data_IF_591725259204
#
_entry.id   IF_591725259204
#
_cell.length_a   1.000
_cell.length_b   1.000
_cell.length_c   1.000
_cell.angle_alpha   90.00
_cell.angle_beta   90.00
_cell.angle_gamma   90.00
#
_symmetry.space_group_name_H-M   'P 1'
#
loop_
_entity.id
_entity.type
_entity.pdbx_description
1 polymer ?
#
# COMPACT_ATOMS: atom_id res chain seq x y z
N UNK A 1 -20.65 -8.38 -36.17
CA UNK A 1 -20.33 -9.61 -35.81
C UNK A 1 -21.75 -10.49 -35.81
N UNK A 2 -21.76 -11.80 -36.32
CA UNK A 2 -23.32 -12.67 -36.54
C UNK A 2 -23.48 -13.25 -35.31
N UNK A 3 -24.42 -13.01 -34.39
CA UNK A 3 -25.10 -13.95 -33.58
C UNK A 3 -25.66 -15.07 -34.18
N UNK A 4 -25.66 -16.44 -33.18
CA UNK A 4 -25.69 -17.85 -33.45
C UNK A 4 -26.26 -18.25 -31.94
N UNK A 5 -28.09 -18.76 -32.28
CA UNK A 5 -28.18 -19.01 -30.55
C UNK A 5 -28.58 -20.74 -31.69
N UNK A 6 -27.81 -21.59 -30.22
CA UNK A 6 -27.79 -23.14 -30.63
C UNK A 6 -29.47 -23.78 -30.17
N UNK A 7 -30.13 -24.16 -31.08
CA UNK A 7 -31.47 -24.84 -31.21
C UNK A 7 -31.66 -26.17 -30.59
N UNK A 8 -31.32 -26.31 -29.21
CA UNK A 8 -31.06 -27.74 -28.59
C UNK A 8 -32.07 -28.90 -29.54
N UNK A 9 -33.87 -28.43 -29.73
CA UNK A 9 -34.65 -29.40 -30.61
C UNK A 9 -34.17 -29.91 -31.82
N UNK A 10 -33.34 -29.07 -32.92
CA UNK A 10 -32.68 -29.22 -34.17
C UNK A 10 -31.32 -29.41 -34.57
N UNK A 11 -30.17 -29.51 -33.22
CA UNK A 11 -28.80 -28.92 -33.79
C UNK A 11 -28.56 -28.24 -34.33
N UNK A 12 -29.28 -26.82 -34.35
CA UNK A 12 -29.28 -25.90 -35.69
C UNK A 12 -29.01 -24.75 -35.45
N UNK A 13 -27.57 -24.04 -35.66
CA UNK A 13 -27.38 -22.57 -35.15
C UNK A 13 -27.99 -21.93 -35.96
N UNK A 14 -29.34 -21.33 -35.78
CA UNK A 14 -30.11 -20.16 -35.48
C UNK A 14 -29.59 -18.76 -35.85
N UNK A 15 -29.17 -17.88 -37.04
CA UNK A 15 -28.44 -16.66 -36.73
C UNK A 15 -29.53 -15.78 -36.36
N UNK A 16 -29.24 -15.10 -35.41
CA UNK A 16 -30.33 -14.13 -34.73
C UNK A 16 -29.01 -12.11 -34.72
N UNK A 17 -30.33 -11.25 -34.53
CA UNK A 17 -29.54 -10.22 -34.97
C UNK A 17 -28.86 -9.80 -33.25
N UNK A 18 -27.65 -9.64 -33.39
CA UNK A 18 -26.94 -9.03 -32.27
C UNK A 18 -27.55 -7.69 -31.97
N UNK A 19 -28.51 -7.66 -30.33
CA UNK A 19 -28.26 -6.74 -29.86
C UNK A 19 -27.38 -6.45 -29.32
N UNK A 20 -26.64 -5.52 -29.90
CA UNK A 20 -25.15 -4.49 -29.33
C UNK A 20 -25.82 -3.40 -28.41
N UNK A 21 -27.12 -3.20 -28.43
CA UNK A 21 -27.52 -2.29 -27.70
C UNK A 21 -27.25 -2.35 -26.00
N UNK A 22 -26.51 -1.60 -25.68
CA UNK A 22 -26.47 -1.78 -23.95
C UNK A 22 -27.81 -1.69 -23.31
N UNK A 23 -27.20 -2.45 -22.56
CA UNK A 23 -28.56 -3.51 -21.54
C UNK A 23 -29.57 -4.09 -22.26
N UNK A 24 -28.80 -5.00 -23.24
CA UNK A 24 -29.62 -6.06 -23.83
C UNK A 24 -29.98 -7.20 -22.97
N UNK A 25 -31.18 -7.90 -22.65
CA UNK A 25 -31.15 -8.71 -21.89
C UNK A 25 -30.28 -9.81 -22.02
N UNK A 26 -30.22 -11.25 -21.25
CA UNK A 26 -29.67 -12.43 -21.48
C UNK A 26 -30.89 -13.26 -22.29
N UNK A 27 -31.23 -13.94 -23.41
CA UNK A 27 -31.75 -14.69 -23.57
C UNK A 27 -33.06 -15.53 -23.36
N UNK A 28 -31.87 -16.42 -22.44
CA UNK A 28 -32.03 -17.06 -21.59
C UNK A 28 -33.16 -16.95 -19.93
N UNK A 29 -32.57 -16.28 -19.41
CA UNK A 29 -33.17 -15.75 -18.20
C UNK A 29 -34.14 -14.44 -18.36
N UNK A 30 -34.13 -14.01 -19.36
CA UNK A 30 -34.60 -12.39 -19.62
C UNK A 30 -34.00 -11.27 -19.06
N UNK A 31 -32.89 -11.24 -18.39
CA UNK A 31 -32.52 -10.57 -17.34
C UNK A 31 -30.70 -10.29 -17.58
N UNK A 32 -30.32 -9.00 -17.60
CA UNK A 32 -29.11 -8.32 -17.85
C UNK A 32 -28.38 -8.52 -16.94
N UNK A 33 -27.36 -9.36 -17.49
CA UNK A 33 -26.42 -10.35 -16.50
C UNK A 33 -24.69 -9.74 -17.34
N UNK A 34 -23.75 -9.09 -15.79
CA UNK A 34 -22.59 -8.73 -16.57
C UNK A 34 -21.65 -9.78 -15.44
N UNK A 35 -21.17 -10.50 -16.44
CA UNK A 35 -20.06 -11.74 -15.96
C UNK A 35 -19.08 -11.38 -14.87
N UNK A 36 -18.33 -10.30 -14.96
CA UNK A 36 -17.71 -9.75 -13.91
C UNK A 36 -18.25 -9.03 -12.97
N UNK A 37 -18.37 -8.26 -13.10
CA UNK A 37 -18.92 -7.04 -12.08
C UNK A 37 -20.74 -7.26 -11.02
N UNK A 38 -21.25 -7.94 -12.10
CA UNK A 38 -22.94 -8.22 -11.95
C UNK A 38 -23.41 -6.82 -11.95
N UNK A 39 -23.31 -5.48 -12.37
CA UNK A 39 -23.46 -4.38 -12.67
C UNK A 39 -22.84 -3.79 -14.02
N UNK A 40 -23.87 -2.93 -14.48
CA UNK A 40 -23.69 -2.08 -15.68
C UNK A 40 -22.29 -0.59 -15.55
N UNK A 41 -20.85 -0.87 -14.87
CA UNK A 41 -19.89 -0.20 -14.19
C UNK A 41 -20.29 0.86 -15.01
N UNK A 42 -19.82 2.01 -14.12
CA UNK A 42 -19.79 3.52 -14.66
C UNK A 42 -18.04 3.87 -15.20
N UNK A 43 -18.45 4.23 -16.66
CA UNK A 43 -17.37 4.70 -17.27
C UNK A 43 -16.74 6.60 -16.82
N UNK A 44 -17.88 7.20 -16.50
CA UNK A 44 -17.29 8.46 -16.00
C UNK A 44 -16.41 8.38 -14.61
N UNK A 45 -17.31 7.71 -13.47
CA UNK A 45 -16.26 7.52 -12.59
C UNK A 45 -14.87 7.01 -12.34
N UNK A 46 -14.67 6.52 -13.59
CA UNK A 46 -13.52 5.47 -13.79
C UNK A 46 -12.38 6.18 -14.36
N UNK A 47 -13.07 7.31 -15.23
CA UNK A 47 -12.22 8.45 -15.65
C UNK A 47 -11.89 9.10 -15.04
N UNK A 48 -12.90 9.95 -14.05
CA UNK A 48 -12.33 10.74 -12.84
C UNK A 48 -11.37 10.11 -12.16
N UNK A 49 -11.51 8.92 -11.47
CA UNK A 49 -10.55 8.28 -10.34
C UNK A 49 -9.32 8.34 -10.86
N UNK A 50 -8.98 7.80 -12.17
CA UNK A 50 -7.93 7.44 -12.96
C UNK A 50 -7.39 8.94 -13.01
N UNK A 51 -7.72 10.29 -13.53
CA UNK A 51 -7.72 11.26 -13.48
C UNK A 51 -6.82 12.19 -11.95
N UNK A 52 -7.59 11.67 -10.95
CA UNK A 52 -7.21 12.37 -9.62
C UNK A 52 -6.00 11.61 -9.07
N UNK A 53 -5.99 10.45 -9.60
CA UNK A 53 -4.78 9.50 -8.94
C UNK A 53 -3.80 9.93 -9.70
N UNK A 54 -3.90 10.08 -11.03
CA UNK A 54 -2.79 10.11 -11.95
C UNK A 54 -2.70 11.72 -11.61
N UNK A 55 -2.98 12.63 -11.44
CA UNK A 55 -2.60 14.19 -10.87
C UNK A 55 -2.45 13.79 -9.23
N UNK A 56 -2.50 13.05 -8.61
CA UNK A 56 -1.68 13.24 -7.46
C UNK A 56 -0.29 12.08 -7.17
N UNK A 57 -0.24 11.19 -8.60
CA UNK A 57 0.97 10.65 -8.38
C UNK A 57 2.16 11.79 -8.88
N UNK A 58 1.39 12.51 -10.34
CA UNK A 58 2.60 13.74 -10.64
C UNK A 58 2.72 14.95 -9.24
N UNK A 59 1.84 14.77 -8.13
CA UNK A 59 2.41 15.48 -7.62
C UNK A 59 3.09 15.25 -6.15
N UNK A 60 2.72 14.06 -5.55
CA UNK A 60 3.31 12.95 -5.02
C UNK A 60 5.07 12.74 -5.63
N UNK A 61 5.38 12.70 -6.98
CA UNK A 61 6.86 12.77 -7.55
C UNK A 61 7.30 14.18 -7.15
N UNK A 62 6.86 15.21 -7.96
CA UNK A 62 7.19 16.73 -7.89
C UNK A 62 7.81 17.01 -6.12
N UNK A 63 6.91 16.71 -5.43
CA UNK A 63 7.30 16.95 -4.10
C UNK A 63 7.66 16.01 -3.68
N UNK A 64 8.44 15.03 -3.21
CA UNK A 64 8.97 14.14 -3.58
C UNK A 64 10.66 14.60 -3.75
N UNK A 65 11.00 14.78 -5.31
CA UNK A 65 11.94 15.68 -6.02
C UNK A 65 12.10 16.94 -5.78
N UNK A 66 11.57 17.57 -5.58
CA UNK A 66 11.31 18.84 -4.90
C UNK A 66 11.82 19.30 -3.36
N UNK A 67 11.45 18.34 -2.44
CA UNK A 67 11.99 18.25 -1.37
C UNK A 67 12.47 17.65 -0.72
N UNK A 68 13.45 16.49 -1.90
CA UNK A 68 14.37 15.07 -1.77
C UNK A 68 13.94 14.18 -0.56
N UNK A 69 12.82 14.01 -0.44
CA UNK A 69 12.59 13.04 0.86
C UNK A 69 12.38 11.44 -0.25
N UNK A 70 12.95 11.45 -0.14
CA UNK A 70 13.64 10.39 -1.21
C UNK A 70 12.89 8.73 -0.76
N UNK A 71 12.33 8.69 0.27
CA UNK A 71 11.89 7.72 1.06
C UNK A 71 10.38 7.82 0.85
N UNK A 72 9.54 8.70 0.49
CA UNK A 72 8.16 8.89 0.09
C UNK A 72 7.85 8.63 -1.51
N UNK A 73 9.00 8.17 -1.95
CA UNK A 73 8.99 8.18 -3.62
C UNK A 73 8.50 6.57 -3.65
N UNK A 74 9.22 5.55 -2.96
CA UNK A 74 8.69 3.88 -2.95
C UNK A 74 7.67 3.74 -1.82
N UNK A 75 7.19 4.84 -1.47
CA UNK A 75 6.01 5.01 -0.53
C UNK A 75 4.55 5.49 -1.29
N UNK A 76 4.72 6.74 -0.84
CA UNK A 76 3.31 7.78 -1.25
C UNK A 76 3.38 7.43 -2.80
N UNK A 77 4.71 7.43 -3.68
CA UNK A 77 4.63 7.35 -5.12
C UNK A 77 4.54 5.97 -5.80
N UNK A 78 4.74 5.10 -5.37
CA UNK A 78 4.62 3.64 -6.00
C UNK A 78 3.02 3.25 -5.76
N UNK A 79 2.64 3.80 -4.20
CA UNK A 79 1.08 3.29 -4.12
C UNK A 79 0.16 4.22 -4.62
N UNK A 80 0.68 5.44 -5.30
CA UNK A 80 -0.58 6.38 -5.88
C UNK A 80 -0.28 5.88 -7.47
N UNK A 81 0.70 5.50 -7.93
CA UNK A 81 1.28 4.60 -8.95
C UNK A 81 0.30 3.26 -9.34
N UNK A 82 0.13 2.47 -8.19
CA UNK A 82 -0.46 1.60 -8.19
C UNK A 82 -1.95 2.06 -8.51
N UNK A 83 -2.52 2.84 -7.65
CA UNK A 83 -4.03 3.10 -7.83
C UNK A 83 -4.21 3.38 -8.97
N UNK A 84 -3.66 4.26 -9.84
CA UNK A 84 -3.36 4.68 -11.15
C UNK A 84 -3.88 3.53 -12.10
N UNK A 85 -3.01 2.66 -11.98
CA UNK A 85 -3.00 1.35 -12.52
C UNK A 85 -4.25 0.68 -12.33
N UNK A 86 -4.77 0.30 -11.16
CA UNK A 86 -6.10 -0.36 -10.88
C UNK A 86 -7.01 0.27 -11.40
N UNK A 87 -7.05 1.91 -11.75
CA UNK A 87 -7.91 2.58 -12.21
C UNK A 87 -7.72 2.39 -13.54
N UNK A 88 -6.92 2.61 -13.93
CA UNK A 88 -6.27 2.32 -15.69
C UNK A 88 -7.08 0.61 -16.02
N UNK A 89 -6.75 -0.10 -15.30
CA UNK A 89 -7.81 -1.35 -15.45
C UNK A 89 -9.07 -1.61 -15.27
N UNK A 90 -9.72 -0.66 -14.31
CA UNK A 90 -11.08 -0.30 -14.76
C UNK A 90 -11.70 0.16 -15.92
N UNK A 91 -10.82 1.62 -16.17
CA UNK A 91 -11.35 1.54 -17.67
C UNK A 91 -11.33 0.89 -18.93
N UNK A 92 -10.12 0.19 -18.93
CA UNK A 92 -9.66 -1.19 -19.44
C UNK A 92 -10.81 -1.84 -19.82
N UNK A 93 -11.58 -2.10 -18.59
CA UNK A 93 -12.77 -3.33 -18.24
C UNK A 93 -13.71 -2.69 -18.65
N UNK A 94 -14.02 -1.37 -18.30
CA UNK A 94 -15.32 -0.84 -19.27
C UNK A 94 -15.28 -0.44 -20.76
N UNK A 95 -13.90 -0.26 -21.18
CA UNK A 95 -14.29 -0.24 -22.49
C UNK A 95 -14.18 -1.18 -23.52
N UNK A 96 -13.96 -2.27 -22.33
CA UNK A 96 -13.74 -4.03 -23.19
C UNK A 96 -15.29 -4.38 -23.09
N UNK A 97 -16.03 -3.93 -22.36
CA UNK A 97 -17.28 -4.11 -22.30
C UNK A 97 -18.48 -4.51 -23.95
N UNK A 98 -18.22 -6.33 -24.20
CA UNK A 98 -18.99 -6.60 -25.15
C UNK A 98 -20.20 -7.65 -24.68
N UNK A 99 -20.84 -7.61 -25.45
CA UNK A 99 -22.32 -8.31 -25.41
C UNK A 99 -21.69 -9.73 -26.13
N UNK A 100 -21.81 -10.92 -25.05
CA UNK A 100 -21.38 -12.06 -26.24
C UNK A 100 -22.49 -13.25 -26.03
N UNK A 101 -22.79 -13.65 -27.05
CA UNK A 101 -23.67 -14.57 -27.03
C UNK A 101 -23.88 -15.96 -26.80
N UNK A 102 -22.91 -16.47 -26.30
CA UNK A 102 -22.91 -17.62 -24.98
C UNK A 102 -23.72 -17.56 -24.21
N UNK A 103 -24.22 -18.34 -23.98
CA UNK A 103 -25.19 -19.08 -23.10
C UNK A 103 -26.13 -17.95 -22.68
N UNK A 104 -27.02 -17.45 -23.80
CA UNK A 104 -27.92 -16.71 -24.29
C UNK A 104 -27.35 -14.86 -24.22
N UNK A 105 -26.20 -14.44 -24.19
CA UNK A 105 -26.30 -13.17 -24.13
C UNK A 105 -25.55 -12.78 -22.71
N UNK A 106 -24.53 -12.94 -22.45
CA UNK A 106 -24.05 -12.06 -21.39
C UNK A 106 -23.01 -10.88 -21.73
N UNK A 107 -23.24 -9.58 -20.52
CA UNK A 107 -22.08 -9.00 -21.13
C UNK A 107 -20.67 -8.90 -20.23
N UNK A 108 -19.82 -9.26 -21.14
CA UNK A 108 -17.86 -9.82 -20.76
C UNK A 108 -17.23 -8.59 -20.90
N UNK A 109 -16.41 -8.56 -20.37
CA UNK A 109 -14.79 -7.47 -20.12
C UNK A 109 -14.03 -8.36 -19.88
N UNK A 110 -12.66 -7.72 -20.76
CA UNK A 110 -11.53 -8.20 -20.62
C UNK A 110 -11.10 -8.87 -19.02
N UNK A 111 -10.86 -9.85 -18.72
CA UNK A 111 -11.20 -10.94 -17.57
C UNK A 111 -9.76 -10.27 -16.87
N UNK A 112 -8.88 -10.25 -17.58
CA UNK A 112 -7.55 -9.67 -16.80
C UNK A 112 -7.12 -8.17 -16.90
N UNK A 113 -7.98 -7.37 -17.59
CA UNK A 113 -8.77 -5.51 -16.63
C UNK A 113 -8.77 -5.97 -15.70
N UNK A 114 -9.78 -6.46 -15.37
CA UNK A 114 -10.63 -6.86 -14.08
C UNK A 114 -10.11 -7.57 -12.77
N UNK A 115 -8.82 -8.72 -12.99
CA UNK A 115 -8.33 -8.87 -12.44
C UNK A 115 -7.20 -8.13 -11.77
N UNK A 116 -6.43 -7.14 -13.14
CA UNK A 116 -5.31 -6.14 -12.67
C UNK A 116 -6.02 -5.11 -11.97
N UNK A 117 -7.42 -4.43 -11.90
CA UNK A 117 -8.09 -3.69 -11.27
C UNK A 117 -8.07 -3.66 -9.77
N UNK A 118 -8.33 -5.39 -9.34
CA UNK A 118 -8.61 -5.84 -8.07
C UNK A 118 -7.23 -5.96 -7.29
N UNK A 119 -6.33 -6.63 -8.10
CA UNK A 119 -4.33 -6.65 -7.80
C UNK A 119 -4.46 -5.69 -7.04
N UNK A 120 -4.37 -4.51 -8.20
CA UNK A 120 -3.95 -3.45 -8.03
C UNK A 120 -4.52 -2.39 -7.00
N UNK A 121 -5.79 -2.29 -6.56
CA UNK A 121 -6.49 -1.58 -5.57
C UNK A 121 -6.16 -2.41 -3.98
N UNK A 122 -6.17 -3.45 -4.37
CA UNK A 122 -5.65 -4.05 -2.86
C UNK A 122 -4.52 -4.01 -2.61
N UNK A 123 -3.17 -3.71 -3.40
CA UNK A 123 -1.78 -3.74 -3.07
C UNK A 123 -1.92 -2.33 -2.94
N UNK A 124 -2.65 -1.05 -3.08
CA UNK A 124 -1.99 0.35 -2.84
C UNK A 124 -1.71 0.34 -1.90
N UNK A 125 -2.70 0.31 -0.82
CA UNK A 125 -2.72 1.06 0.41
C UNK A 125 -1.71 0.30 1.56
N UNK A 126 -1.38 -0.96 1.09
CA UNK A 126 0.29 -1.19 2.04
C UNK A 126 1.24 -0.41 2.07
N UNK A 127 1.26 0.62 0.60
CA UNK A 127 2.39 1.28 0.32
C UNK A 127 2.15 2.74 1.59
N UNK A 128 0.80 3.04 1.68
CA UNK A 128 0.00 4.07 2.12
C UNK A 128 0.62 4.47 4.27
N UNK A 129 0.32 2.55 3.94
CA UNK A 129 0.55 2.16 5.50
C UNK A 129 2.20 2.19 6.04
N UNK A 130 2.71 1.60 5.03
CA UNK A 130 4.72 1.67 4.89
C UNK A 130 4.90 3.37 5.20
N UNK A 131 4.21 4.09 4.52
CA UNK A 131 4.50 5.56 4.74
C UNK A 131 4.00 6.11 5.97
N UNK A 132 3.44 5.57 6.65
CA UNK A 132 2.97 6.30 7.89
C UNK A 132 3.77 5.37 9.13
N UNK A 133 4.02 4.36 8.38
CA UNK A 133 5.35 4.03 9.74
C UNK A 133 6.48 4.34 9.49
N UNK A 134 6.91 4.73 8.72
CA UNK A 134 8.02 5.19 8.48
C UNK A 134 7.92 7.02 8.49
N UNK A 135 7.03 7.69 8.76
CA UNK A 135 6.46 9.10 9.00
C UNK A 135 6.91 9.09 10.57
N UNK A 136 6.25 8.37 11.01
CA UNK A 136 6.22 8.47 12.60
C UNK A 136 7.34 7.48 13.02
N UNK A 137 8.21 6.68 12.89
CA UNK A 137 9.28 6.66 12.97
C UNK A 137 10.48 7.95 13.26
N UNK A 138 10.24 8.76 11.97
CA UNK A 138 10.93 9.99 11.98
C UNK A 138 10.18 10.50 13.03
N UNK A 139 9.08 10.86 13.34
CA UNK A 139 8.65 11.91 14.55
C UNK A 139 9.24 11.39 16.22
N UNK A 140 9.35 9.99 16.29
CA UNK A 140 9.44 9.46 16.93
C UNK A 140 10.97 10.26 17.41
N UNK A 141 11.79 9.60 16.53
CA UNK A 141 13.46 10.46 16.64
C UNK A 141 13.40 12.02 16.43
N UNK A 142 12.28 12.73 15.88
CA UNK A 142 11.94 13.90 16.62
C UNK A 142 12.26 14.71 17.70
N UNK A 143 10.85 13.86 18.11
CA UNK A 143 10.25 14.10 19.40
C UNK A 143 10.91 14.08 20.68
N UNK A 144 11.97 13.29 20.50
CA UNK A 144 12.71 12.26 21.52
C UNK A 144 12.23 10.80 21.75
N UNK A 145 13.11 10.28 21.58
CA UNK A 145 12.69 8.57 22.32
C UNK A 145 12.07 8.43 23.43
N UNK A 146 11.83 9.14 24.54
CA UNK A 146 11.80 8.88 26.28
C UNK A 146 10.35 8.45 25.93
N UNK A 147 9.35 8.34 24.88
CA UNK A 147 8.15 8.20 25.08
C UNK A 147 7.50 6.98 24.53
N UNK A 148 8.32 6.57 23.77
CA UNK A 148 8.38 5.00 22.98
C UNK A 148 8.90 3.47 23.64
N UNK A 149 8.03 2.44 23.68
CA UNK A 149 8.54 1.21 24.25
C UNK A 149 8.90 0.73 23.40
N UNK A 150 8.95 1.00 22.26
CA UNK A 150 9.67 -0.02 21.52
C UNK A 150 10.72 1.32 20.67
N UNK A 151 11.79 0.96 20.30
CA UNK A 151 13.24 1.69 19.63
C UNK A 151 12.84 2.17 18.37
N UNK A 152 12.87 3.77 18.15
CA UNK A 152 12.48 4.51 17.34
C UNK A 152 13.39 3.64 15.65
N UNK A 153 14.41 3.10 15.13
CA UNK A 153 14.62 2.62 14.03
C UNK A 153 13.94 1.24 13.72
N UNK A 154 13.51 0.30 15.13
CA UNK A 154 13.12 -1.15 14.72
C UNK A 154 11.57 -1.20 14.71
N UNK A 155 11.18 -0.18 15.00
CA UNK A 155 9.68 0.02 14.76
C UNK A 155 9.22 0.07 13.42
N UNK A 156 9.64 1.08 12.27
CA UNK A 156 9.15 1.15 11.24
C UNK A 156 9.95 0.07 10.53
N UNK A 157 10.34 -0.89 10.71
CA UNK A 157 11.27 -2.19 10.05
C UNK A 157 10.26 -3.25 10.26
N UNK A 158 9.71 -3.31 11.30
CA UNK A 158 8.85 -4.38 11.98
C UNK A 158 7.29 -4.31 10.75
N UNK A 159 6.92 -3.15 10.82
CA UNK A 159 4.99 -3.26 9.96
C UNK A 159 6.19 -3.30 8.60
N UNK A 160 6.93 -2.35 8.12
CA UNK A 160 7.35 -2.84 6.41
C UNK A 160 7.41 -4.48 6.18
N UNK A 161 8.31 -5.47 7.05
CA UNK A 161 8.67 -6.64 6.71
C UNK A 161 6.97 -7.07 6.57
N UNK A 162 6.45 -7.13 8.29
CA UNK A 162 5.12 -7.64 8.23
C UNK A 162 4.01 -7.08 6.71
N UNK A 163 4.11 -5.94 6.63
CA UNK A 163 3.23 -5.62 5.27
C UNK A 163 3.95 -6.07 4.04
N UNK A 164 4.99 -5.99 4.10
CA UNK A 164 5.95 -7.59 2.81
C UNK A 164 5.15 -8.96 2.67
N UNK A 165 5.25 -9.85 3.95
CA UNK A 165 4.59 -10.35 3.73
C UNK A 165 3.58 -10.90 3.56
N UNK A 166 2.42 -9.68 3.55
CA UNK A 166 1.40 -9.26 3.54
C UNK A 166 0.70 -9.64 1.90
N UNK A 167 1.92 -8.40 1.34
CA UNK A 167 1.99 -8.21 -0.30
C UNK A 167 2.44 -9.62 -0.97
N UNK A 168 3.20 -10.31 -0.16
CA UNK A 168 3.63 -11.42 -1.03
C UNK A 168 2.76 -12.30 -0.76
N UNK A 169 1.92 -12.53 -0.05
CA UNK A 169 0.37 -13.43 -0.42
C UNK A 169 -0.73 -12.72 -1.03
N UNK A 170 -1.18 -12.03 -1.27
CA UNK A 170 -1.82 -11.13 -1.64
C UNK A 170 -1.29 -10.95 -3.30
N UNK A 171 -0.31 -10.93 -3.52
CA UNK A 171 0.17 -11.07 -5.45
C UNK A 171 0.19 -12.12 -5.52
N UNK A 172 0.50 -13.73 -4.83
CA UNK A 172 0.15 -14.74 -5.06
C UNK A 172 -1.25 -15.08 -5.22
N UNK A 173 -2.04 -14.73 -4.25
CA UNK A 173 -3.36 -14.98 -4.96
C UNK A 173 -3.87 -13.80 -6.24
N UNK A 174 -3.89 -12.92 -6.32
CA UNK A 174 -4.05 -12.22 -7.75
C UNK A 174 -3.33 -13.05 -8.67
N UNK A 175 -2.36 -13.30 -8.39
CA UNK A 175 -1.52 -14.62 -9.98
C UNK A 175 -2.40 -15.54 -10.24
N UNK A 176 -2.97 -16.26 -8.75
CA UNK A 176 -3.72 -17.50 -9.21
C UNK A 176 -5.22 -17.17 -9.80
N UNK A 177 -5.94 -16.22 -9.23
CA UNK A 177 -7.08 -15.17 -9.81
C UNK A 177 -6.90 -14.74 -11.11
N UNK A 178 -5.83 -14.54 -11.42
CA UNK A 178 -5.95 -13.97 -13.09
C UNK A 178 -5.43 -15.47 -13.73
N UNK A 179 -5.05 -16.30 -13.46
CA UNK A 179 -4.07 -17.62 -14.66
C UNK A 179 -5.30 -18.85 -14.56
N UNK A 180 -6.73 -18.71 -13.56
CA UNK A 180 -7.37 -19.86 -13.16
C UNK A 180 -8.05 -20.03 -14.43
N UNK A 181 -7.93 -21.18 -14.74
CA UNK A 181 -8.97 -21.43 -16.26
C UNK A 181 -10.57 -22.20 -15.98
N UNK A 182 -11.10 -22.05 -14.36
CA UNK A 182 -12.12 -22.76 -13.79
C UNK A 182 -12.35 -21.86 -12.84
N UNK A 183 -13.97 -21.88 -12.47
CA UNK A 183 -14.10 -20.81 -11.59
C UNK A 183 -13.73 -20.89 -9.70
N UNK A 184 -13.38 -22.17 -9.43
CA UNK A 184 -13.02 -23.02 -8.60
C UNK A 184 -11.61 -22.10 -8.29
N UNK A 185 -10.49 -22.32 -8.97
CA UNK A 185 -9.09 -21.27 -9.52
C UNK A 185 -9.26 -20.04 -8.70
N UNK A 186 -9.91 -19.36 -9.50
CA UNK A 186 -10.53 -17.77 -9.25
C UNK A 186 -10.96 -17.50 -8.11
N UNK A 187 -12.00 -18.16 -7.32
CA UNK A 187 -12.37 -18.11 -6.08
C UNK A 187 -11.47 -18.63 -4.76
N UNK A 188 -10.60 -19.16 -5.30
CA UNK A 188 -8.94 -20.05 -4.30
C UNK A 188 -8.26 -18.53 -4.56
N UNK A 189 -7.92 -18.23 -5.24
CA UNK A 189 -7.31 -17.54 -5.43
C UNK A 189 -8.03 -15.87 -4.98
N UNK A 190 -9.00 -15.64 -5.01
CA UNK A 190 -9.99 -14.29 -4.51
C UNK A 190 -9.95 -14.57 -2.84
N UNK A 191 -9.78 -16.14 -2.40
CA UNK A 191 -9.83 -15.84 -0.76
C UNK A 191 -8.21 -16.07 -0.39
N UNK A 192 -7.40 -16.50 -1.01
CA UNK A 192 -5.66 -16.37 -0.74
C UNK A 192 -5.26 -14.64 -0.39
N UNK A 193 -5.85 -13.91 -1.56
CA UNK A 193 -5.91 -12.23 -0.91
C UNK A 193 -6.54 -11.57 0.06
N UNK A 194 -8.26 -12.23 0.40
CA UNK A 194 -8.33 -11.46 1.35
C UNK A 194 -7.66 -12.03 2.91
N UNK A 195 -7.10 -13.12 2.81
CA UNK A 195 -6.22 -13.66 4.45
C UNK A 195 -5.20 -12.66 3.91
N UNK A 196 -4.60 -12.20 2.84
CA UNK A 196 -3.06 -11.30 2.65
C UNK A 196 -3.97 -9.70 3.22
N UNK A 197 -5.08 -9.56 2.88
CA UNK A 197 -5.68 -8.31 3.45
C UNK A 197 -6.18 -8.24 4.89
N UNK A 198 -6.82 -8.90 5.45
CA UNK A 198 -6.58 -9.43 6.74
C UNK A 198 -5.65 -9.42 7.66
N UNK A 199 -4.73 -9.82 7.28
CA UNK A 199 -3.46 -10.10 7.96
C UNK A 199 -2.70 -8.62 8.19
N UNK A 200 -3.25 -8.03 7.31
CA UNK A 200 -2.57 -6.70 7.20
C UNK A 200 -3.17 -5.73 7.63
N UNK A 201 -4.71 -5.74 7.97
CA UNK A 201 -5.41 -5.58 8.53
C UNK A 201 -5.51 -5.11 10.22
N UNK A 202 -4.51 -6.98 10.61
CA UNK A 202 -4.11 -6.91 12.10
C UNK A 202 -2.97 -6.31 12.23
N UNK A 203 -1.97 -6.40 11.71
CA UNK A 203 -0.67 -5.11 11.74
C UNK A 203 -1.33 -3.96 11.78
N UNK A 204 -1.86 -3.05 10.47
CA UNK A 204 -2.13 -2.01 11.10
C UNK A 204 -2.90 -1.25 12.36
N UNK A 205 -4.16 -2.78 12.71
CA UNK A 205 -4.32 -1.87 14.19
C UNK A 205 -3.57 -2.25 15.24
N UNK A 206 -2.31 -3.27 15.60
CA UNK A 206 -1.40 -2.73 16.16
C UNK A 206 -0.59 -1.89 16.32
N UNK A 207 -0.59 -1.77 15.00
CA UNK A 207 0.36 -0.20 14.80
C UNK A 207 -0.64 1.14 15.09
N UNK A 208 -1.84 1.55 14.88
CA UNK A 208 -2.83 2.11 15.61
C UNK A 208 -2.78 2.10 17.10
N UNK A 209 -2.70 1.05 17.93
CA UNK A 209 -2.74 0.90 19.00
C UNK A 209 -1.24 1.49 19.96
N UNK A 210 -0.35 1.23 19.40
CA UNK A 210 0.70 1.50 19.83
C UNK A 210 1.00 3.06 19.36
N UNK A 211 0.44 3.55 18.34
CA UNK A 211 0.55 4.77 18.32
C UNK A 211 -0.35 5.80 19.18
N UNK A 212 -1.70 5.27 19.45
CA UNK A 212 -2.10 5.89 20.44
C UNK A 212 -1.53 5.58 22.03
N UNK A 213 -0.91 4.59 21.98
CA UNK A 213 -0.16 4.64 23.61
C UNK A 213 0.99 5.56 23.60
N UNK A 214 1.91 5.95 22.94
CA UNK A 214 2.47 6.86 21.88
C UNK A 214 2.07 8.32 22.52
N UNK A 215 0.76 8.53 21.99
CA UNK A 215 0.04 9.80 22.50
C UNK A 215 -0.35 9.95 23.45
N UNK A 216 -1.05 8.95 24.04
CA UNK A 216 -1.08 9.29 25.68
C UNK A 216 -0.30 8.89 26.55
N UNK A 217 0.77 8.57 26.40
CA UNK A 217 2.71 8.97 27.00
C UNK A 217 2.46 10.26 27.29
N UNK A 218 3.11 10.58 25.82
CA UNK A 218 3.19 11.89 25.50
C UNK A 218 2.46 13.12 26.16
N UNK A 219 1.00 12.55 26.15
CA UNK A 219 0.05 13.57 26.50
C UNK A 219 0.47 13.63 27.98
N UNK A 220 0.71 12.86 28.77
CA UNK A 220 0.45 12.60 30.24
C UNK A 220 2.26 12.59 30.79
N UNK A 221 3.27 12.86 29.67
CA UNK A 221 4.48 13.04 30.18
C UNK A 221 4.98 11.94 30.87
N UNK A 222 4.36 10.45 30.81
CA UNK A 222 5.53 9.34 31.06
C UNK A 222 5.94 8.44 30.61
N UNK A 223 7.21 8.82 30.64
CA UNK A 223 8.11 7.84 29.86
C UNK A 223 8.15 6.67 29.75
N UNK A 224 8.45 6.01 28.96
CA UNK A 224 8.85 3.90 28.56
C UNK A 224 9.70 4.11 29.94
N UNK A 225 9.24 2.66 30.31
CA UNK A 225 10.26 2.14 31.35
C UNK A 225 11.56 1.55 30.81
N UNK A 226 11.34 0.93 29.64
CA UNK A 226 12.23 0.30 29.02
C UNK A 226 12.12 0.46 27.54
N UNK A 227 13.02 0.99 26.74
CA UNK A 227 13.25 0.56 25.32
C UNK A 227 13.44 -0.57 24.85
N UNK A 228 12.75 -1.31 23.89
CA UNK A 228 13.11 -2.77 23.40
C UNK A 228 13.64 -2.49 21.91
N UNK A 229 14.95 -2.98 21.73
CA UNK A 229 15.23 -3.07 20.31
C UNK A 229 15.87 -4.25 19.87
N UNK A 230 15.57 -5.12 19.26
CA UNK A 230 14.87 -6.51 18.83
C UNK A 230 16.28 -6.46 17.62
N UNK A 231 16.43 -5.49 17.09
CA UNK A 231 17.62 -5.38 15.59
C UNK A 231 18.85 -4.30 16.21
N UNK A 232 19.22 -4.43 17.73
CA UNK A 232 19.98 -4.06 17.99
C UNK A 232 21.48 -4.35 17.33
N UNK A 233 21.51 -5.55 17.28
CA UNK A 233 22.84 -6.28 17.07
C UNK A 233 23.06 -6.27 15.82
N UNK A 234 21.60 -6.12 14.95
CA UNK A 234 22.51 -5.88 13.32
C UNK A 234 22.96 -4.31 13.54
N UNK A 235 22.26 -3.17 13.24
CA UNK A 235 22.35 -1.99 13.47
C UNK A 235 23.77 -2.07 14.18
N UNK A 236 24.20 -2.59 15.17
CA UNK A 236 25.79 -2.32 15.70
C UNK A 236 26.83 -2.55 14.43
N UNK A 237 26.36 -4.03 13.87
CA UNK A 237 27.59 -4.75 12.87
C UNK A 237 27.06 -3.61 11.62
N UNK A 238 26.30 -2.82 11.12
CA UNK A 238 26.04 -1.99 10.43
C UNK A 238 27.38 -0.68 10.45
N UNK A 239 27.15 0.28 11.35
CA UNK A 239 27.69 0.38 12.29
C UNK A 239 29.58 0.50 12.31
N UNK A 240 29.54 -0.36 12.68
CA UNK A 240 30.83 -1.14 12.69
C UNK A 240 31.54 -1.18 10.91
N UNK A 241 30.45 -1.66 10.18
CA UNK A 241 31.26 -1.48 8.68
C UNK A 241 31.39 -0.61 7.88
N UNK A 242 30.45 0.66 8.42
CA UNK A 242 30.81 1.79 7.62
C UNK A 242 31.95 2.82 8.15
N UNK A 243 32.03 2.60 9.54
CA UNK A 243 32.98 3.00 10.42
C UNK A 243 34.39 2.32 10.13
N UNK A 244 34.39 1.08 9.61
CA UNK A 244 35.58 0.13 8.96
C UNK A 244 35.78 0.85 7.71
N UNK A 245 34.93 1.28 6.86
CA UNK A 245 35.38 1.80 5.34
C UNK A 245 35.47 3.27 5.52
N UNK A 246 35.50 4.24 6.47
CA UNK A 246 35.22 5.14 6.86
C UNK A 246 37.20 5.89 7.08
N UNK A 247 37.38 4.69 8.14
CA UNK A 247 38.54 4.70 8.22
C UNK A 247 39.94 4.10 7.03
N UNK A 248 39.69 3.49 5.89
CA UNK A 248 40.10 3.06 5.00
C UNK A 248 40.50 4.10 4.09
N UNK A 249 39.17 4.82 4.01
CA UNK A 249 39.05 6.50 2.69
C UNK A 249 40.06 7.28 3.50
N UNK A 250 40.32 7.34 4.90
CA UNK A 250 41.41 8.52 5.75
C UNK A 250 42.27 8.44 5.52
N UNK A 251 43.24 7.31 4.97
CA UNK A 251 44.32 6.90 5.03
C UNK A 251 45.56 7.02 3.64
N UNK A 252 46.02 7.92 3.52
CA UNK A 252 46.73 8.16 2.21
C UNK A 252 47.73 7.56 1.90
N UNK A 253 47.93 6.33 2.82
CA UNK A 253 49.24 5.51 1.96
C UNK A 253 49.34 4.11 3.43
N UNK A 254 48.86 3.51 2.78
CA UNK A 254 48.55 2.07 2.61
C UNK A 254 48.02 1.17 1.21
N UNK A 255 49.32 1.21 0.77
CA UNK A 255 49.54 -0.41 0.11
C UNK A 255 49.52 -1.63 0.57
N UNK A 256 48.77 -2.50 0.29
CA UNK A 256 48.67 -4.06 0.62
C UNK A 256 48.29 -4.23 2.04
N UNK A 257 47.63 -4.35 2.55
CA UNK A 257 47.42 -5.59 3.83
C UNK A 257 45.93 -5.48 3.62
N UNK A 258 45.40 -6.73 3.33
CA UNK A 258 43.83 -6.84 3.84
C UNK A 258 44.33 -8.08 4.85
N UNK A 259 44.66 -7.38 6.26
CA UNK A 259 44.23 -8.57 7.37
C UNK A 259 43.34 -8.56 7.93
N UNK A 260 42.27 -9.72 8.07
CA UNK A 260 40.79 -9.95 9.21
C UNK A 260 41.06 -9.23 10.39
N UNK A 261 42.15 -9.43 11.18
CA UNK A 261 42.54 -9.49 12.16
C UNK A 261 42.20 -7.94 13.02
N UNK A 262 42.45 -6.75 11.97
CA UNK A 262 41.73 -5.54 12.60
C UNK A 262 40.60 -5.51 12.99
N UNK A 263 40.18 -6.02 12.50
CA UNK A 263 38.69 -5.98 13.44
C UNK A 263 37.82 -6.44 14.59
N UNK A 264 39.15 -7.26 14.83
CA UNK A 264 38.97 -8.18 15.96
C UNK A 264 39.51 -7.37 17.25
N UNK A 265 40.31 -6.45 17.09
CA UNK A 265 41.08 -5.56 18.03
C UNK A 265 40.80 -4.41 18.51
N UNK A 266 39.21 -4.04 17.95
CA UNK A 266 38.25 -3.17 18.11
C UNK A 266 37.91 -3.57 19.70
N UNK A 267 38.37 -2.68 20.82
CA UNK A 267 37.53 -2.84 22.00
C UNK A 267 36.47 -2.72 21.90
N UNK A 268 35.05 -3.38 22.41
CA UNK A 268 33.79 -3.04 22.32
C UNK A 268 33.59 -1.53 22.76
N UNK A 269 33.90 -1.52 23.68
CA UNK A 269 34.33 -0.24 24.71
C UNK A 269 34.65 1.07 23.78
N UNK A 270 35.81 0.88 22.87
CA UNK A 270 36.21 2.16 22.36
C UNK A 270 34.67 2.48 21.09
N UNK A 271 34.62 1.67 20.65
CA UNK A 271 33.71 1.65 19.61
C UNK A 271 32.09 1.92 20.02
N UNK A 272 31.93 1.72 21.32
CA UNK A 272 30.84 2.69 21.70
C UNK A 272 31.00 3.74 21.97
N UNK A 273 32.50 3.80 22.40
CA UNK A 273 32.38 5.47 23.48
C UNK A 273 32.64 6.73 21.69
N UNK A 274 33.38 6.44 20.82
CA UNK A 274 33.07 6.78 19.09
C UNK A 274 31.85 6.51 18.48
N UNK A 275 30.95 5.69 18.51
CA UNK A 275 29.78 5.46 18.11
C UNK A 275 28.44 6.37 19.16
N UNK A 276 28.59 6.56 20.49
CA UNK A 276 28.21 7.38 21.21
C UNK A 276 28.56 9.01 21.13
N UNK A 277 29.76 9.26 21.01
CA UNK A 277 30.11 10.56 20.93
C UNK A 277 30.00 11.05 19.23
N UNK A 278 30.16 10.15 18.09
CA UNK A 278 29.44 10.81 17.07
C UNK A 278 27.83 10.75 16.90
N UNK A 279 27.31 9.92 17.80
CA UNK A 279 25.66 10.19 17.93
C UNK A 279 25.37 11.26 18.80
N UNK A 280 25.80 11.40 20.36
CA UNK A 280 25.92 12.70 21.02
C UNK A 280 26.16 14.24 20.21
N UNK A 281 26.96 13.95 19.30
CA UNK A 281 27.70 15.23 18.70
C UNK A 281 26.40 15.53 17.12
N UNK A 282 25.56 14.71 17.27
CA UNK A 282 24.51 15.43 16.05
C UNK A 282 23.75 16.17 16.96
N UNK A 283 23.70 17.24 16.84
CA UNK A 283 23.04 18.75 17.45
C UNK A 283 21.70 17.84 17.72
N UNK A 284 20.85 17.82 18.86
CA UNK A 284 19.74 17.63 18.96
C UNK A 284 18.95 19.22 19.54
N UNK A 285 19.61 19.67 18.69
CA UNK A 285 18.95 20.74 19.14
C UNK A 285 17.91 21.74 18.06
N UNK A 286 16.82 21.10 17.91
CA UNK A 286 15.93 21.73 17.09
C UNK A 286 14.94 20.97 17.41
N UNK A 287 14.51 20.78 18.55
CA UNK A 287 13.00 19.70 19.08
C UNK A 287 12.27 20.73 17.76
N UNK A 288 11.57 19.94 17.27
CA UNK A 288 10.19 20.16 15.77
C UNK A 288 9.06 20.92 16.69
N UNK A 289 8.98 22.48 16.34
CA UNK A 289 7.74 22.53 17.07
C UNK A 289 6.25 22.06 17.46
N UNK A 290 6.00 22.10 18.75
CA UNK A 290 5.05 21.38 18.82
C UNK A 290 4.03 21.44 17.94
N UNK A 291 3.56 22.69 17.18
CA UNK A 291 2.58 22.35 16.19
C UNK A 291 2.70 21.35 14.91
N UNK A 292 3.33 21.84 14.77
CA UNK A 292 4.03 20.61 13.53
C UNK A 292 3.91 19.10 13.59
N UNK A 293 4.42 18.77 15.15
CA UNK A 293 4.44 17.47 15.52
C UNK A 293 2.93 17.11 15.60
N UNK A 294 1.92 18.22 16.27
CA UNK A 294 0.36 17.86 16.48
C UNK A 294 0.45 17.47 15.04
N UNK A 295 0.01 18.21 13.97
CA UNK A 295 -0.27 18.19 12.56
C UNK A 295 0.12 16.90 12.04
N UNK A 296 1.57 16.58 11.91
CA UNK A 296 1.87 15.37 11.60
C UNK A 296 1.64 14.07 12.48
N UNK A 297 1.13 14.07 13.56
CA UNK A 297 0.36 12.95 14.29
C UNK A 297 -1.33 12.68 13.61
N UNK A 298 -2.03 14.13 13.77
CA UNK A 298 -3.32 14.60 13.30
C UNK A 298 -3.34 14.09 11.71
N UNK A 299 -2.06 13.78 11.07
CA UNK A 299 -2.20 13.46 9.24
C UNK A 299 -1.79 12.06 9.44
N UNK A 300 -0.71 11.11 10.42
CA UNK A 300 -1.10 9.93 10.61
C UNK A 300 -2.50 9.05 10.88
N UNK A 301 -3.15 9.68 11.95
CA UNK A 301 -4.07 9.10 12.62
C UNK A 301 -5.09 9.31 11.69
N UNK A 302 -5.65 10.36 11.38
CA UNK A 302 -6.63 10.44 9.95
C UNK A 302 -6.06 9.51 8.55
N UNK A 303 -5.05 9.22 8.36
CA UNK A 303 -5.01 8.70 6.98
C UNK A 303 -4.99 6.95 7.42
N UNK A 304 -5.03 6.99 9.17
CA UNK A 304 -4.58 5.36 9.57
C UNK A 304 -6.68 5.06 9.35
N UNK A 305 -7.36 5.84 9.91
CA UNK A 305 -8.58 5.45 10.09
C UNK A 305 -9.30 5.62 8.35
N UNK A 306 -8.35 6.50 7.25
CA UNK A 306 -9.04 5.83 5.77
C UNK A 306 -8.47 4.34 5.80
N UNK A 307 -7.77 3.94 5.74
CA UNK A 307 -6.76 2.25 5.60
C UNK A 307 -7.52 1.52 6.42
N UNK A 308 -7.90 1.59 7.91
CA UNK A 308 -8.88 0.74 8.48
C UNK A 308 -10.24 0.64 7.55
N UNK A 309 -11.08 1.69 7.60
CA UNK A 309 -12.30 2.03 7.10
C UNK A 309 -12.23 0.67 5.52
N UNK A 310 -11.29 1.57 4.53
CA UNK A 310 -10.88 0.29 3.55
C UNK A 310 -10.77 -0.92 3.54
N UNK A 311 -9.55 -1.24 4.65
CA UNK A 311 -9.27 -2.66 4.59
C UNK A 311 -10.69 -3.68 5.15
N UNK A 312 -11.70 -3.27 5.84
CA UNK A 312 -12.81 -3.30 6.59
C UNK A 312 -13.83 -4.11 5.85
N UNK A 313 -13.75 -2.89 5.07
CA UNK A 313 -14.53 -3.05 3.34
C UNK A 313 -14.16 -3.93 2.10
N UNK A 314 -12.87 -4.19 1.94
CA UNK A 314 -12.07 -4.94 1.57
C UNK A 314 -12.17 -6.18 2.19
N UNK A 315 -12.05 -6.80 3.36
CA UNK A 315 -12.24 -7.82 3.79
C UNK A 315 -13.69 -8.44 3.80
N UNK A 316 -14.88 -8.01 3.53
CA UNK A 316 -15.97 -8.11 3.56
C UNK A 316 -16.35 -8.30 2.20
N UNK A 317 -15.69 -7.73 1.22
CA UNK A 317 -16.08 -7.79 -0.09
C UNK A 317 -15.42 -8.90 -0.77
N UNK A 318 -14.39 -9.54 -0.64
CA UNK A 318 -13.96 -10.58 -0.87
C UNK A 318 -14.15 -11.67 -0.31
N UNK A 319 -15.11 -11.52 1.05
CA UNK A 319 -14.98 -12.92 1.68
C UNK A 319 -16.92 -13.08 1.00
N UNK A 320 -17.19 -12.44 0.95
CA UNK A 320 -18.59 -12.74 0.20
C UNK A 320 -18.67 -12.94 -1.49
N UNK A 321 -17.57 -13.17 -1.75
CA UNK A 321 -16.98 -13.88 -2.85
C UNK A 321 -17.60 -12.93 -4.22
N UNK A 322 -17.12 -12.98 -5.66
CA UNK A 322 -17.46 -12.11 -6.92
C UNK A 322 -19.02 -11.81 -7.26
N UNK A 323 -19.93 -13.02 -6.63
CA UNK A 323 -21.70 -12.61 -5.94
C UNK A 323 -22.05 -11.71 -4.99
N UNK A 324 -21.05 -11.58 -4.28
CA UNK A 324 -21.55 -10.87 -3.24
C UNK A 324 -22.65 -10.03 -3.34
N UNK A 325 -23.39 -9.72 -2.50
CA UNK A 325 -24.25 -8.04 -2.44
C UNK A 325 -23.32 -7.18 -2.08
N UNK A 326 -22.18 -7.14 -1.62
CA UNK A 326 -21.62 -5.82 -1.51
C UNK A 326 -20.60 -5.57 -2.69
N UNK A 327 -20.12 -6.78 -3.17
CA UNK A 327 -19.25 -6.50 -4.39
C UNK A 327 -20.11 -5.87 -5.49
N UNK A 328 -21.60 -6.17 -5.46
CA UNK A 328 -22.34 -6.16 -6.60
C UNK A 328 -23.01 -4.39 -6.22
N UNK A 329 -22.45 -3.68 -5.94
CA UNK A 329 -23.03 -2.35 -5.57
C UNK A 329 -22.04 -1.50 -5.25
N UNK A 330 -21.69 -0.97 -6.55
CA UNK A 330 -20.99 -0.25 -7.20
C UNK A 330 -20.53 1.47 -6.55
N UNK A 331 -21.95 2.18 -5.97
CA UNK A 331 -21.56 3.04 -5.10
C UNK A 331 -20.96 2.99 -3.57
N UNK A 332 -20.69 1.41 -3.04
CA UNK A 332 -19.98 1.50 -1.64
C UNK A 332 -18.41 1.20 -2.58
N UNK A 333 -18.05 0.33 -3.63
CA UNK A 333 -16.68 0.04 -4.14
C UNK A 333 -16.40 1.78 -4.46
N UNK A 334 -16.97 2.92 -4.80
CA UNK A 334 -16.63 4.20 -5.44
C UNK A 334 -16.46 5.24 -3.66
N UNK A 335 -17.25 4.53 -2.60
CA UNK A 335 -17.12 5.32 -1.81
C UNK A 335 -16.24 5.06 -0.37
N UNK A 336 -16.26 3.52 -0.35
CA UNK A 336 -15.40 3.30 0.91
C UNK A 336 -14.25 2.36 0.31
N UNK A 337 -13.96 2.18 -0.90
CA UNK A 337 -12.45 2.17 -1.36
C UNK A 337 -12.30 3.18 -2.46
N UNK A 338 -12.45 3.62 -3.61
CA UNK A 338 -11.96 5.16 -4.14
C UNK A 338 -11.63 6.38 -3.54
N UNK A 339 -12.51 6.54 -2.91
CA UNK A 339 -13.11 7.74 -2.39
C UNK A 339 -11.77 7.96 -1.12
N UNK A 340 -11.50 7.04 -0.49
CA UNK A 340 -10.90 7.09 1.11
C UNK A 340 -9.75 7.15 0.58
N UNK A 341 -9.14 6.46 -0.61
CA UNK A 341 -7.97 6.61 -0.76
C UNK A 341 -7.32 7.58 -1.58
N UNK A 342 -8.33 8.19 -2.31
CA UNK A 342 -7.79 9.95 -3.32
C UNK A 342 -8.20 10.70 -1.77
N UNK A 343 -8.91 10.52 -0.80
CA UNK A 343 -8.58 11.49 0.30
C UNK A 343 -7.28 11.33 0.55
N UNK A 344 -6.76 10.20 0.92
CA UNK A 344 -5.10 10.08 1.31
C UNK A 344 -4.52 11.03 0.97
N UNK A 345 -4.51 10.10 -0.60
CA UNK A 345 -3.44 10.89 -1.05
C UNK A 345 -3.12 12.44 -1.83
N UNK A 346 -4.45 12.68 -1.88
CA UNK A 346 -3.99 14.04 -1.82
C UNK A 346 -4.06 14.88 -0.60
N UNK A 347 -4.49 14.56 0.46
CA UNK A 347 -3.77 15.18 2.12
C UNK A 347 -2.50 14.82 2.21
N UNK A 348 -2.21 13.86 2.07
CA UNK A 348 -0.47 13.36 1.64
C UNK A 348 0.29 14.27 0.77
N UNK A 349 -0.14 14.75 -0.41
CA UNK A 349 0.10 15.82 -1.19
C UNK A 349 -0.08 17.26 -1.11
N UNK A 350 -0.69 17.69 -0.12
CA UNK A 350 -0.97 18.80 0.51
C UNK A 350 -0.30 19.29 1.62
N UNK A 351 -0.60 18.27 3.05
CA UNK A 351 0.38 18.58 4.13
C UNK A 351 1.93 17.22 4.10
N UNK A 352 2.51 17.71 2.65
CA UNK A 352 3.72 16.93 2.36
C UNK A 352 4.37 16.88 3.57
N UNK A 353 4.84 15.57 3.92
CA UNK A 353 6.15 15.96 5.22
C UNK A 353 7.13 16.39 5.36
N UNK A 354 7.77 16.42 3.57
CA UNK A 354 9.08 17.05 3.22
C UNK A 354 8.58 19.04 3.54
N UNK A 355 7.77 19.49 3.88
CA UNK A 355 6.83 20.86 3.90
C UNK A 355 7.24 21.52 4.97
N UNK A 356 6.95 20.08 6.42
CA UNK A 356 6.80 20.32 7.40
C UNK A 356 7.71 20.21 8.27
N UNK A 357 9.09 19.14 7.93
CA UNK A 357 10.34 18.82 8.18
C UNK A 357 11.57 19.83 7.69
N UNK A 358 11.13 20.11 6.46
CA UNK A 358 11.70 21.19 5.83
C UNK A 358 13.18 20.28 5.10
N UNK A 359 13.78 20.93 4.18
CA UNK A 359 15.01 19.60 4.01
C UNK A 359 16.07 19.52 4.45
N UNK A 360 16.20 19.77 6.24
CA UNK A 360 17.02 20.04 6.80
C UNK A 360 17.25 18.50 8.03
N UNK A 361 16.04 18.01 7.80
CA UNK A 361 15.75 16.19 8.32
C UNK A 361 16.19 15.01 7.60
N UNK A 362 16.76 15.09 6.32
CA UNK A 362 16.31 14.52 5.01
C UNK A 362 18.25 14.45 4.34
#
# INVERSE_FOLDING_TARGET
MDCYVFEANNFTQAPFECNNVQGSPNLLTGVIEYAQYGYNPSDIWSYVFTAVFGVALLAQIFLGVFWRTWWTLPTLAAGTAVEVIGWGGRVWSVVSLAWTPNEGGVWDSAYGAYIMQICCLVIAPTFYSAANYILFGRIIAAAGPTYVSLHSQSFSTIFVIADIACLVIQGAGGGIAGTADDQDGSDMGAYIMTAGVILQLVVTIFFTGLFAEWLWRRRNSKPARRQFNPFARFYRKKNQAAAAREHIEMSPSATLVEDPSIVNTIKPEDSNNFASRSYNNIPFENTLPESKVKLMCGLIAFGTLLIIIRSVYRSVELLDGWEGAIAINEPLFLGLDAFLMAVFAITYAVVHPGLVFGRRLF
#
